data_IF_924931066707
#
_entry.id   IF_924931066707
#
_cell.length_a   1.000
_cell.length_b   1.000
_cell.length_c   1.000
_cell.angle_alpha   90.00
_cell.angle_beta   90.00
_cell.angle_gamma   90.00
#
_symmetry.space_group_name_H-M   'P 1'
#
loop_
_entity.id
_entity.type
_entity.pdbx_description
1 polymer ?
#
# COMPACT_ATOMS: atom_id res chain seq x y z
N UNK A 1 -2.02 0.90 16.49
CA UNK A 1 -2.64 1.33 15.34
C UNK A 1 -2.52 0.48 14.47
N UNK A 2 -3.07 -0.40 13.35
CA UNK A 2 -2.94 -1.14 12.12
C UNK A 2 -2.76 -0.03 11.26
N UNK A 3 -1.80 0.59 10.53
CA UNK A 3 -1.21 1.28 9.45
C UNK A 3 -1.35 0.54 7.99
N UNK A 4 -2.64 1.08 7.69
CA UNK A 4 -2.74 0.92 5.67
C UNK A 4 -1.88 1.63 5.12
N UNK A 5 -1.53 0.50 4.32
CA UNK A 5 -0.42 1.41 3.12
C UNK A 5 -1.34 1.93 2.51
N UNK A 6 -0.70 3.37 1.52
CA UNK A 6 -1.35 4.42 1.25
C UNK A 6 -1.25 3.41 -0.69
N UNK A 7 -1.86 4.00 -1.43
CA UNK A 7 -1.38 3.57 -3.05
C UNK A 7 -0.34 3.29 -3.53
N UNK A 8 0.04 4.87 -3.07
CA UNK A 8 1.64 5.56 -3.63
C UNK A 8 2.47 4.17 -3.15
N UNK A 9 2.44 3.97 -1.90
CA UNK A 9 3.33 2.99 -0.90
C UNK A 9 3.01 1.63 -1.36
N UNK A 10 2.40 1.09 -1.57
CA UNK A 10 1.95 -0.13 -2.30
C UNK A 10 2.72 -0.04 -3.67
N UNK A 11 2.53 0.76 -4.40
CA UNK A 11 3.27 1.12 -5.59
C UNK A 11 4.70 1.00 -5.82
N UNK A 12 5.27 1.81 -4.51
CA UNK A 12 6.70 1.47 -4.23
C UNK A 12 6.90 0.22 -3.70
N UNK A 13 6.34 -0.48 -2.93
CA UNK A 13 6.78 -1.68 -2.30
C UNK A 13 6.49 -2.74 -3.80
N UNK A 14 5.67 -2.59 -4.78
CA UNK A 14 5.43 -3.05 -6.09
C UNK A 14 6.63 -3.44 -6.72
N UNK A 15 7.21 -1.50 -7.10
CA UNK A 15 8.33 -1.61 -8.21
C UNK A 15 9.50 -1.79 -7.48
N UNK A 16 9.99 -1.84 -6.39
CA UNK A 16 10.84 -2.44 -5.37
C UNK A 16 11.13 -3.92 -5.32
N UNK A 17 10.16 -4.07 -5.12
CA UNK A 17 10.26 -6.31 -5.27
C UNK A 17 10.57 -6.48 -7.12
N UNK A 18 10.22 -6.03 -7.94
CA UNK A 18 10.73 -5.99 -9.15
C UNK A 18 11.74 -5.48 -9.23
N UNK A 19 12.50 -5.11 -8.40
CA UNK A 19 14.32 -4.84 -8.76
C UNK A 19 14.54 -3.40 -9.07
N UNK A 20 13.50 -2.51 -9.14
CA UNK A 20 13.83 -1.26 -9.50
C UNK A 20 14.57 0.06 -8.89
N UNK A 21 15.39 0.52 -9.32
CA UNK A 21 16.13 1.30 -8.52
C UNK A 21 15.52 2.44 -7.84
N UNK A 22 15.76 3.50 -7.06
CA UNK A 22 15.23 4.51 -6.39
C UNK A 22 15.06 5.61 -7.21
N UNK A 23 15.79 5.86 -7.99
CA UNK A 23 15.68 6.74 -8.50
C UNK A 23 14.53 6.60 -9.97
N UNK A 24 14.26 5.12 -10.05
CA UNK A 24 13.60 4.75 -11.20
C UNK A 24 12.26 5.26 -10.72
N UNK A 25 12.05 4.43 -9.50
CA UNK A 25 11.03 4.44 -9.03
C UNK A 25 10.34 6.16 -8.80
N UNK A 26 11.20 6.96 -8.26
CA UNK A 26 10.98 8.33 -8.17
C UNK A 26 10.37 8.51 -9.34
N UNK A 27 11.14 8.79 -10.43
CA UNK A 27 11.02 8.90 -11.75
C UNK A 27 9.62 8.75 -12.16
N UNK A 28 9.14 7.31 -12.35
CA UNK A 28 8.15 6.66 -12.19
C UNK A 28 6.82 7.17 -11.68
N UNK A 29 6.74 7.82 -10.57
CA UNK A 29 6.30 8.08 -9.49
C UNK A 29 5.76 9.73 -9.61
N UNK A 30 6.85 10.49 -10.42
CA UNK A 30 7.17 11.58 -10.27
C UNK A 30 7.16 12.56 -9.01
N UNK A 31 8.08 12.10 -8.29
CA UNK A 31 8.24 12.39 -7.13
C UNK A 31 9.58 12.71 -6.69
N UNK A 32 10.42 13.63 -6.02
CA UNK A 32 11.50 13.85 -5.65
C UNK A 32 12.06 12.55 -4.77
N UNK A 33 13.19 12.45 -5.36
CA UNK A 33 13.96 11.04 -5.07
C UNK A 33 14.37 11.13 -3.34
N UNK A 34 14.47 12.09 -2.29
CA UNK A 34 14.09 12.64 -1.41
C UNK A 34 13.19 12.04 -0.39
N UNK A 35 12.02 12.33 -1.23
CA UNK A 35 10.38 12.05 -0.77
C UNK A 35 10.34 10.25 -0.87
N UNK A 36 11.21 9.93 -2.11
CA UNK A 36 10.63 8.37 -2.04
C UNK A 36 11.49 8.28 -0.88
N UNK A 37 12.61 8.31 -0.47
CA UNK A 37 13.38 7.50 0.60
C UNK A 37 13.20 7.84 1.76
N UNK A 38 12.00 9.08 1.92
CA UNK A 38 11.50 9.43 3.69
C UNK A 38 10.39 8.65 3.67
N UNK A 39 9.16 8.39 2.85
CA UNK A 39 8.37 7.05 2.70
C UNK A 39 8.93 5.80 2.69
N UNK A 40 10.17 5.34 1.94
CA UNK A 40 10.71 3.72 2.48
C UNK A 40 10.76 3.80 3.85
N UNK A 41 11.64 4.99 4.34
CA UNK A 41 12.16 5.24 6.04
C UNK A 41 10.77 5.18 6.75
N UNK A 42 9.71 6.21 6.63
CA UNK A 42 8.09 5.46 7.30
C UNK A 42 7.94 4.39 7.34
N UNK A 43 7.75 3.60 5.91
CA UNK A 43 7.48 2.50 6.01
C UNK A 43 7.91 1.28 7.04
N UNK A 44 9.25 1.05 6.87
CA UNK A 44 10.51 0.42 7.81
C UNK A 44 10.11 0.49 8.86
N UNK A 45 9.92 2.12 9.84
CA UNK A 45 9.38 2.62 11.03
C UNK A 45 8.38 2.03 11.41
N UNK A 46 6.95 2.07 10.71
CA UNK A 46 5.90 1.68 10.78
C UNK A 46 5.91 0.07 11.04
N UNK A 47 6.32 -0.84 9.73
CA UNK A 47 5.93 -2.31 10.06
C UNK A 47 7.11 -2.23 11.17
N UNK A 48 8.16 -2.00 12.00
CA UNK A 48 8.88 -2.41 12.54
C UNK A 48 10.06 -2.93 11.80
N UNK A 49 10.70 -3.21 10.39
CA UNK A 49 11.40 -3.62 9.72
C UNK A 49 12.81 -2.92 9.94
N UNK A 50 13.73 -3.85 10.28
CA UNK A 50 15.38 -3.28 10.56
C UNK A 50 15.87 -2.66 8.93
N UNK A 51 15.55 -3.36 7.59
CA UNK A 51 16.44 -3.14 6.48
C UNK A 51 15.24 -3.25 5.31
N UNK A 52 15.94 -2.89 4.38
CA UNK A 52 15.21 -2.35 3.40
C UNK A 52 15.51 -3.93 2.12
N UNK A 53 15.92 -4.72 3.00
CA UNK A 53 16.06 -6.18 1.88
C UNK A 53 14.86 -6.54 2.45
N UNK A 54 14.41 -6.20 3.57
CA UNK A 54 13.16 -7.51 4.06
C UNK A 54 12.00 -6.47 3.45
N UNK A 55 12.08 -5.61 2.79
CA UNK A 55 11.04 -5.14 2.39
C UNK A 55 10.62 -5.87 0.67
N UNK A 56 11.91 -6.55 0.09
CA UNK A 56 11.54 -7.44 -1.10
C UNK A 56 11.30 -8.67 -0.64
N UNK A 57 11.32 -9.62 0.68
CA UNK A 57 10.22 -10.20 0.90
C UNK A 57 9.40 -10.24 1.67
N UNK A 58 9.16 -9.02 2.46
CA UNK A 58 7.97 -8.58 2.84
C UNK A 58 6.55 -8.74 2.07
N UNK A 59 5.31 -9.42 2.64
CA UNK A 59 3.89 -8.91 2.37
C UNK A 59 3.23 -8.35 3.24
N UNK A 60 2.55 -7.32 2.70
CA UNK A 60 1.53 -6.71 3.89
C UNK A 60 0.99 -7.72 4.70
N UNK A 61 1.09 -6.97 5.70
CA UNK A 61 -0.17 -8.19 6.44
C UNK A 61 -1.99 -8.26 5.76
N UNK A 62 -2.41 -8.69 5.15
CA UNK A 62 -3.67 -8.87 4.50
C UNK A 62 -4.26 -7.73 4.99
N UNK A 63 -4.22 -7.02 4.43
CA UNK A 63 -5.46 -5.91 4.33
C UNK A 63 -6.81 -6.47 4.41
N UNK A 64 -7.41 -6.72 5.67
CA UNK A 64 -8.86 -6.80 5.41
C UNK A 64 -9.44 -6.42 4.67
N UNK A 65 -9.38 -6.50 3.33
CA UNK A 65 -10.09 -5.38 2.40
C UNK A 65 -11.92 -5.89 3.09
N UNK A 66 -12.27 -4.96 3.68
CA UNK A 66 -13.51 -4.50 4.04
C UNK A 66 -13.94 -4.20 3.10
N UNK A 67 -14.89 -5.26 2.39
CA UNK A 67 -15.79 -5.51 0.99
C UNK A 67 -16.55 -3.97 1.89
N UNK A 68 -16.73 -3.26 0.41
CA UNK A 68 -17.82 -2.61 0.91
C UNK A 68 -19.55 -3.06 1.51
N UNK A 69 -19.69 -3.13 2.22
CA UNK A 69 -21.21 -3.51 2.91
C UNK A 69 -22.04 -2.87 2.31
N UNK A 70 -22.50 -3.72 0.56
CA UNK A 70 -23.49 -3.00 -0.29
C UNK A 70 -25.20 -2.87 1.00
N UNK A 71 -25.43 -1.70 1.21
CA UNK A 71 -26.73 -2.56 1.78
C UNK A 71 -27.63 -3.03 0.71
N UNK A 72 -28.29 -4.76 1.00
CA UNK A 72 -28.75 -5.26 -0.11
C UNK A 72 -30.12 -4.53 0.09
N UNK A 73 -30.40 -4.33 -1.27
CA UNK A 73 -31.64 -2.70 -1.36
C UNK A 73 -32.68 -4.14 -1.67
N UNK A 74 -33.66 -3.72 0.26
CA UNK A 74 -34.82 -4.16 -0.01
C UNK A 74 -35.68 -3.89 -1.05
N UNK A 75 -36.00 -4.88 -1.64
CA UNK A 75 -37.53 -5.23 -2.81
C UNK A 75 -38.98 -4.60 -1.98
N UNK A 76 -39.17 -3.08 -2.77
CA UNK A 76 -40.45 -3.25 -2.33
C UNK A 76 -41.63 -4.05 -2.53
N UNK A 77 -42.85 -4.18 -1.57
CA UNK A 77 -43.56 -5.61 -1.34
C UNK A 77 -45.10 -4.62 -2.27
N UNK A 78 -45.07 -5.41 -3.38
CA UNK A 78 -46.18 -4.57 -3.74
C UNK A 78 -47.55 -5.82 -3.81
N UNK A 79 -47.85 -6.00 -2.68
CA UNK A 79 -49.41 -6.72 -2.52
C UNK A 79 -50.17 -5.26 -2.82
N UNK A 80 -51.47 -5.42 -3.18
CA UNK A 80 -52.25 -6.15 -4.06
C UNK A 80 -53.86 -5.40 -3.63
#
# INVERSE_FOLDING_TARGET
>A
MPRILTATEEQILHDLRAGLLDAEIAVRLGIPIGDLKHRITVILRDFRLLSRDELFDWEPPALTHVEPITPSRTRPDHGG
#
